data_IF_065878082377
#
_entry.id   IF_065878082377
#
_cell.length_a   1.000
_cell.length_b   1.000
_cell.length_c   1.000
_cell.angle_alpha   90.00
_cell.angle_beta   90.00
_cell.angle_gamma   90.00
#
_symmetry.space_group_name_H-M   'P 1'
#
loop_
_entity.id
_entity.type
_entity.pdbx_description
1 polymer ?
#
# COMPACT_ATOMS: atom_id res chain seq x y z
N UNK A 1 57.46 -72.39 37.20
CA UNK A 1 57.11 -71.65 36.37
C UNK A 1 56.22 -70.38 36.70
N UNK A 2 56.34 -69.17 37.09
CA UNK A 2 55.46 -68.20 37.49
C UNK A 2 54.81 -67.34 36.42
N UNK A 3 53.42 -67.29 36.05
CA UNK A 3 53.15 -66.69 35.23
C UNK A 3 53.22 -65.20 35.72
N UNK A 4 53.22 -64.68 34.34
CA UNK A 4 53.74 -63.10 34.44
C UNK A 4 52.40 -62.28 34.67
N UNK A 5 52.18 -61.46 35.57
CA UNK A 5 51.06 -60.74 35.64
C UNK A 5 51.13 -59.73 34.62
N UNK A 6 50.14 -59.91 33.69
CA UNK A 6 50.05 -58.88 32.49
C UNK A 6 49.35 -57.36 33.02
N UNK A 7 48.69 -57.56 34.01
CA UNK A 7 48.13 -55.96 34.53
C UNK A 7 49.08 -54.89 34.63
N UNK A 8 50.30 -54.89 34.88
CA UNK A 8 51.41 -53.83 34.36
C UNK A 8 51.69 -53.40 33.14
N UNK A 9 51.16 -53.67 32.09
CA UNK A 9 51.53 -53.66 31.01
C UNK A 9 49.99 -52.70 29.91
N UNK A 10 49.05 -52.49 30.88
CA UNK A 10 47.98 -51.70 30.59
C UNK A 10 48.34 -50.08 30.81
N UNK A 11 48.51 -49.90 31.97
CA UNK A 11 49.06 -48.50 32.72
C UNK A 11 49.53 -47.45 32.31
N UNK A 12 50.58 -48.14 31.15
CA UNK A 12 52.04 -47.27 30.46
C UNK A 12 51.32 -47.21 29.07
N UNK A 13 49.96 -47.17 28.43
CA UNK A 13 49.72 -47.40 27.20
C UNK A 13 48.54 -45.81 27.29
N UNK A 14 48.17 -45.23 28.25
CA UNK A 14 47.48 -44.14 28.25
C UNK A 14 47.89 -42.82 28.46
N UNK A 15 49.46 -42.58 28.00
CA UNK A 15 49.83 -41.05 28.40
C UNK A 15 50.74 -40.51 27.37
N UNK A 16 49.61 -41.08 25.94
CA UNK A 16 50.15 -40.17 24.66
C UNK A 16 48.77 -38.87 25.09
N UNK A 17 49.67 -37.71 25.75
CA UNK A 17 48.56 -36.26 26.28
C UNK A 17 47.84 -35.88 24.50
N UNK A 18 46.66 -36.39 24.20
CA UNK A 18 45.96 -35.66 23.17
C UNK A 18 45.79 -34.33 24.27
N UNK A 19 46.76 -33.35 24.44
CA UNK A 19 45.91 -32.25 24.85
C UNK A 19 44.78 -32.17 23.43
N UNK A 20 43.22 -31.77 24.26
CA UNK A 20 42.42 -31.60 23.94
C UNK A 20 42.14 -30.04 24.06
N UNK A 21 42.93 -29.38 22.24
CA UNK A 21 42.60 -28.00 22.52
C UNK A 21 41.62 -27.00 23.19
N UNK A 22 41.05 -26.87 24.02
CA UNK A 22 39.86 -26.59 24.62
C UNK A 22 39.23 -25.60 23.38
N UNK A 23 38.39 -25.84 22.77
CA UNK A 23 37.89 -24.89 21.61
C UNK A 23 37.61 -23.99 22.66
N UNK A 24 38.02 -22.72 22.53
CA UNK A 24 36.94 -21.48 23.37
C UNK A 24 35.90 -21.66 22.20
N UNK A 25 35.03 -22.01 22.42
CA UNK A 25 33.58 -22.00 22.01
C UNK A 25 33.22 -20.48 22.11
N UNK A 26 33.86 -19.86 21.00
CA UNK A 26 33.64 -18.67 20.68
C UNK A 26 31.96 -17.86 21.08
N UNK A 27 32.27 -16.97 22.12
CA UNK A 27 30.92 -16.91 22.63
C UNK A 27 29.91 -16.63 21.16
N UNK A 28 29.00 -17.06 21.19
CA UNK A 28 28.17 -16.86 20.33
C UNK A 28 27.84 -15.31 20.13
N UNK A 29 27.78 -13.88 19.50
CA UNK A 29 27.61 -12.73 19.65
C UNK A 29 25.86 -12.53 19.49
N UNK A 30 25.82 -13.89 20.44
CA UNK A 30 23.88 -13.33 20.73
C UNK A 30 23.51 -11.74 20.83
N UNK A 31 23.98 -10.98 21.57
CA UNK A 31 23.96 -9.62 21.76
C UNK A 31 23.66 -8.71 20.72
N UNK A 32 25.07 -9.30 19.89
CA UNK A 32 25.25 -8.44 18.64
C UNK A 32 23.70 -8.78 17.50
N UNK A 33 23.64 -9.82 17.84
CA UNK A 33 22.49 -10.38 16.93
C UNK A 33 21.26 -9.92 17.37
N UNK A 34 20.85 -10.51 18.41
CA UNK A 34 20.10 -9.39 19.17
C UNK A 34 19.78 -7.60 18.64
N UNK A 35 20.54 -7.37 18.91
CA UNK A 35 20.90 -5.73 18.45
C UNK A 35 20.79 -5.21 17.10
N UNK A 36 20.89 -6.40 16.00
CA UNK A 36 20.88 -6.60 14.44
C UNK A 36 19.81 -6.35 14.16
N UNK A 37 18.66 -7.57 14.59
CA UNK A 37 17.53 -7.71 14.55
C UNK A 37 17.00 -6.80 14.98
N UNK A 38 16.91 -6.13 16.46
CA UNK A 38 16.42 -4.96 16.62
C UNK A 38 16.29 -4.15 15.64
N UNK A 39 17.66 -3.55 14.94
CA UNK A 39 17.51 -2.34 14.19
C UNK A 39 16.44 -2.76 12.95
N UNK A 40 16.67 -3.78 12.63
CA UNK A 40 16.04 -4.38 11.52
C UNK A 40 14.67 -4.13 11.09
N UNK A 41 13.88 -4.98 12.31
CA UNK A 41 12.52 -4.24 13.25
C UNK A 41 12.02 -2.94 13.34
N UNK A 42 13.17 -2.15 13.62
CA UNK A 42 12.55 -0.69 13.85
C UNK A 42 12.42 -0.72 12.13
N UNK A 43 13.80 -0.61 11.30
CA UNK A 43 13.47 -0.14 10.02
C UNK A 43 12.53 -0.60 9.32
N UNK A 44 11.83 -2.17 9.66
CA UNK A 44 10.67 -2.50 8.46
C UNK A 44 9.45 -1.60 9.66
N UNK A 45 9.42 -1.19 10.98
CA UNK A 45 8.32 -1.24 11.57
C UNK A 45 8.08 0.20 10.82
N UNK A 46 8.44 1.27 10.60
CA UNK A 46 8.11 2.83 10.50
C UNK A 46 7.71 2.64 9.11
N UNK A 47 7.76 2.22 8.10
CA UNK A 47 7.30 2.33 6.49
C UNK A 47 6.21 1.54 6.64
N UNK A 48 6.22 0.40 7.40
CA UNK A 48 4.58 -0.55 7.49
C UNK A 48 3.57 0.09 7.86
N UNK A 49 4.71 0.91 8.76
CA UNK A 49 3.14 1.96 9.76
C UNK A 49 2.56 3.13 8.96
N UNK A 50 3.80 3.70 8.28
CA UNK A 50 3.34 4.88 7.19
C UNK A 50 2.76 4.36 6.05
N UNK A 51 2.97 2.99 5.61
CA UNK A 51 1.84 1.98 4.50
C UNK A 51 0.16 2.14 4.93
N UNK A 52 0.30 1.79 6.22
CA UNK A 52 -1.22 1.40 7.05
C UNK A 52 -1.72 3.09 7.24
N UNK A 53 -1.27 4.39 7.80
CA UNK A 53 -1.88 5.01 8.23
C UNK A 53 -1.97 5.70 6.78
N UNK A 54 -1.03 5.77 5.69
CA UNK A 54 -1.51 6.62 4.51
C UNK A 54 -2.92 6.10 4.02
N UNK A 55 -2.64 4.62 4.04
CA UNK A 55 -4.04 3.92 3.21
C UNK A 55 -5.40 4.72 4.10
N UNK A 56 -5.26 4.46 5.30
CA UNK A 56 -6.69 4.90 6.54
C UNK A 56 -6.65 6.23 6.40
N UNK A 57 -6.00 7.34 6.07
CA UNK A 57 -5.83 9.02 6.09
C UNK A 57 -6.90 8.55 4.34
N UNK A 58 -6.41 7.56 3.41
CA UNK A 58 -7.15 7.85 1.88
C UNK A 58 -8.33 7.55 2.18
N UNK A 59 -8.67 6.51 3.10
CA UNK A 59 -10.21 6.16 3.07
C UNK A 59 -10.69 7.60 3.99
N UNK A 60 -10.33 8.13 4.90
CA UNK A 60 -10.82 8.82 5.69
C UNK A 60 -11.39 10.15 4.64
N UNK A 61 -10.51 10.57 4.11
CA UNK A 61 -10.29 11.94 3.16
C UNK A 61 -11.11 11.49 1.85
N UNK A 62 -11.28 10.16 1.51
CA UNK A 62 -12.25 10.15 0.84
C UNK A 62 -13.48 9.65 0.83
N UNK A 63 -14.06 9.83 2.00
CA UNK A 63 -15.62 10.24 2.89
C UNK A 63 -15.72 11.57 2.68
N UNK A 64 -14.66 12.46 2.91
CA UNK A 64 -14.43 14.00 2.80
C UNK A 64 -15.05 14.17 1.37
N UNK A 65 -14.79 13.78 0.71
CA UNK A 65 -15.15 13.86 -0.99
C UNK A 65 -16.60 13.22 -1.05
N UNK A 66 -16.75 12.50 -0.64
CA UNK A 66 -18.36 11.52 -0.55
C UNK A 66 -19.40 13.41 0.15
N UNK A 67 -18.65 12.84 0.91
CA UNK A 67 -19.45 14.13 2.22
C UNK A 67 -19.61 15.70 1.32
N UNK A 68 -18.66 15.45 0.85
CA UNK A 68 -18.82 17.37 0.34
C UNK A 68 -19.70 17.08 -1.08
N UNK A 69 -19.38 15.93 -1.74
CA UNK A 69 -20.37 15.83 -2.59
C UNK A 69 -21.62 15.99 -2.42
N UNK A 70 -22.09 15.08 -1.41
CA UNK A 70 -23.80 15.10 -0.94
C UNK A 70 -24.56 16.46 0.01
N UNK A 71 -23.28 17.13 0.34
CA UNK A 71 -23.57 18.45 0.70
C UNK A 71 -23.66 20.21 -0.17
N UNK A 72 -23.20 19.13 -1.37
CA UNK A 72 -22.81 20.40 -2.51
C UNK A 72 -22.32 21.32 -1.97
N UNK A 73 -20.85 20.85 -1.30
CA UNK A 73 -19.55 21.43 -0.66
C UNK A 73 -18.72 21.73 -1.92
N UNK A 74 -17.83 22.60 -2.47
CA UNK A 74 -17.09 22.11 -3.01
C UNK A 74 -15.01 22.89 -2.32
N UNK A 75 -15.60 23.27 -1.46
CA UNK A 75 -14.74 23.87 -0.57
C UNK A 75 -13.83 22.22 0.22
N UNK A 76 -15.14 21.53 0.82
CA UNK A 76 -14.93 19.99 1.36
C UNK A 76 -14.51 19.27 -0.43
N UNK A 77 -14.66 19.40 -0.60
CA UNK A 77 -14.66 18.38 -2.32
C UNK A 77 -13.07 18.97 -2.29
N UNK A 78 -12.16 20.08 -2.93
CA UNK A 78 -10.91 20.57 -3.25
C UNK A 78 -10.28 19.76 -1.70
N UNK A 79 -10.81 20.48 -0.26
CA UNK A 79 -9.79 19.89 0.46
C UNK A 79 -9.55 18.77 0.61
N UNK A 80 -10.77 17.50 0.35
CA UNK A 80 -10.78 16.20 0.51
C UNK A 80 -9.68 15.29 -0.62
N UNK A 81 -10.14 16.17 -1.76
CA UNK A 81 -8.91 15.97 -2.66
C UNK A 81 -7.61 16.10 -2.56
N UNK A 82 -7.41 17.13 -1.84
CA UNK A 82 -5.87 17.99 -1.62
C UNK A 82 -4.95 17.09 -0.64
N UNK A 83 -5.77 16.31 0.40
CA UNK A 83 -5.82 15.94 1.52
C UNK A 83 -5.85 14.01 0.83
N UNK A 84 -6.13 13.86 0.14
CA UNK A 84 -6.51 12.37 -0.89
C UNK A 84 -5.00 12.65 -1.47
N UNK A 85 -4.58 13.08 -2.26
CA UNK A 85 -3.59 13.28 -3.35
C UNK A 85 -2.62 13.10 -2.18
N UNK A 86 -2.41 13.96 -0.90
CA UNK A 86 -0.91 14.34 -0.08
C UNK A 86 -1.03 12.75 0.51
N UNK A 87 -2.13 11.98 1.00
CA UNK A 87 -1.81 10.36 1.53
C UNK A 87 -1.67 9.49 0.49
N UNK A 88 -2.18 9.54 -0.63
CA UNK A 88 -1.52 8.76 -1.93
C UNK A 88 -0.01 9.09 -2.10
N UNK A 89 0.44 9.94 -2.49
CA UNK A 89 1.75 10.28 -2.01
C UNK A 89 2.80 10.30 -0.97
N UNK A 90 2.18 9.89 0.24
CA UNK A 90 2.60 9.30 1.42
C UNK A 90 2.55 7.69 1.32
N UNK A 91 1.19 7.24 0.85
CA UNK A 91 1.60 5.91 0.38
C UNK A 91 2.80 5.28 -0.53
N UNK A 92 2.85 6.00 -1.51
CA UNK A 92 3.70 5.80 -2.61
C UNK A 92 5.53 5.83 -2.21
N UNK A 93 5.23 7.03 -1.42
CA UNK A 93 7.03 7.17 -0.57
C UNK A 93 6.74 5.61 0.17
N UNK A 94 6.06 5.72 1.01
CA UNK A 94 5.91 4.18 1.86
C UNK A 94 6.60 2.41 1.15
N UNK A 95 5.96 2.33 0.17
CA UNK A 95 6.13 1.55 -0.67
C UNK A 95 6.59 0.87 -1.54
N UNK A 96 7.41 2.83 -2.01
CA UNK A 96 9.20 2.88 -2.66
C UNK A 96 9.83 1.89 -1.46
N UNK A 97 9.78 2.58 -0.41
CA UNK A 97 10.92 1.33 0.80
C UNK A 97 10.73 -0.18 0.64
N UNK A 98 10.17 -0.66 0.19
CA UNK A 98 9.50 -2.01 -0.06
C UNK A 98 10.02 -2.29 -1.30
N UNK A 99 10.69 -1.52 -2.58
CA UNK A 99 10.46 -1.84 -3.73
C UNK A 99 11.47 -3.14 -3.52
N UNK A 100 12.25 -3.55 -2.88
CA UNK A 100 13.40 -5.54 -2.96
C UNK A 100 12.07 -6.15 -2.54
N UNK A 101 10.48 -5.90 -2.54
CA UNK A 101 9.47 -7.26 -1.87
C UNK A 101 9.45 -7.71 -3.75
N UNK A 102 9.76 -6.59 -4.79
CA UNK A 102 9.37 -6.74 -6.16
C UNK A 102 10.01 -8.23 -6.62
N UNK A 103 11.12 -8.61 -5.77
CA UNK A 103 12.21 -9.67 -6.81
C UNK A 103 11.55 -10.90 -5.95
N UNK A 104 10.83 -11.11 -4.48
CA UNK A 104 10.25 -11.85 -4.20
C UNK A 104 8.96 -13.07 -4.36
N UNK A 105 9.44 -13.91 -4.76
CA UNK A 105 8.31 -14.62 -5.52
C UNK A 105 6.85 -14.93 -4.62
N UNK A 106 6.13 -14.78 -5.46
CA UNK A 106 4.73 -14.91 -4.26
C UNK A 106 4.17 -13.04 -3.52
N UNK A 107 5.21 -12.52 -3.07
CA UNK A 107 5.03 -11.41 -2.14
C UNK A 107 5.60 -9.83 -3.28
N UNK A 108 6.18 -10.26 -4.01
CA UNK A 108 6.30 -9.35 -5.78
C UNK A 108 5.11 -8.85 -5.91
N UNK A 109 4.12 -9.97 -6.04
CA UNK A 109 2.78 -9.66 -7.23
C UNK A 109 2.18 -8.82 -6.44
N UNK A 110 1.87 -9.24 -5.12
CA UNK A 110 1.40 -7.96 -4.36
C UNK A 110 1.40 -6.50 -4.12
N UNK A 111 2.71 -6.43 -4.26
CA UNK A 111 3.47 -5.07 -4.04
C UNK A 111 3.58 -4.79 -5.53
N UNK A 112 3.83 -5.33 -6.44
CA UNK A 112 3.76 -4.59 -7.76
C UNK A 112 1.71 -3.90 -7.92
N UNK A 113 0.50 -4.50 -7.55
CA UNK A 113 -0.56 -4.34 -7.54
C UNK A 113 -0.58 -2.82 -6.65
N UNK A 114 -0.37 -3.21 -5.26
CA UNK A 114 -0.02 -2.45 -4.48
C UNK A 114 0.62 -0.83 -4.78
N UNK A 115 1.35 -1.12 -5.46
CA UNK A 115 2.27 0.15 -6.44
C UNK A 115 1.43 0.59 -7.57
N UNK A 116 1.21 -0.41 -8.33
CA UNK A 116 0.08 0.21 -9.01
C UNK A 116 -1.17 0.68 -8.80
N UNK A 117 -1.92 0.16 -7.61
CA UNK A 117 -3.15 1.34 -7.31
C UNK A 117 -2.46 2.51 -6.64
N UNK A 118 -1.37 2.58 -5.71
CA UNK A 118 -0.89 3.75 -5.58
C UNK A 118 -0.89 5.20 -6.77
N UNK A 119 -0.18 4.42 -7.94
CA UNK A 119 0.10 5.11 -9.10
C UNK A 119 -1.38 5.87 -9.59
N UNK A 120 -2.01 4.92 -9.76
CA UNK A 120 -3.44 5.29 -10.47
C UNK A 120 -3.96 6.36 -9.59
N UNK A 121 -4.10 6.16 -8.11
CA UNK A 121 -4.62 6.69 -7.37
C UNK A 121 -3.96 8.22 -7.49
N UNK A 122 -2.88 8.29 -8.19
CA UNK A 122 -2.11 9.53 -7.75
C UNK A 122 -2.50 10.45 -9.23
N UNK A 123 -2.73 9.94 -10.33
CA UNK A 123 -3.18 10.35 -11.57
C UNK A 123 -4.63 10.29 -11.50
N UNK A 124 -5.43 9.81 -10.58
CA UNK A 124 -6.67 10.21 -10.86
C UNK A 124 -6.86 11.41 -9.93
N UNK A 125 -6.25 11.56 -8.52
CA UNK A 125 -6.04 12.58 -7.86
C UNK A 125 -5.72 13.80 -8.29
N UNK A 126 -4.92 13.99 -9.67
CA UNK A 126 -4.45 14.94 -10.07
C UNK A 126 -5.40 15.24 -11.03
N UNK A 127 -6.08 14.65 -11.91
CA UNK A 127 -7.77 14.56 -12.59
C UNK A 127 -8.55 15.36 -11.96
N UNK A 128 -8.72 15.22 -10.34
CA UNK A 128 -9.81 15.34 -9.63
C UNK A 128 -9.67 16.92 -9.16
N UNK A 129 -8.15 17.19 -9.26
CA UNK A 129 -7.63 18.41 -8.40
C UNK A 129 -7.91 19.40 -9.82
N UNK A 130 -7.56 19.05 -11.36
CA UNK A 130 -8.28 20.31 -12.47
C UNK A 130 -9.52 19.82 -12.59
N UNK A 131 -10.31 19.07 -12.55
CA UNK A 131 -11.74 19.26 -12.55
C UNK A 131 -11.94 20.26 -11.04
N UNK A 132 -12.01 19.83 -9.85
CA UNK A 132 -12.48 20.88 -8.99
C UNK A 132 -11.77 22.20 -9.09
N UNK A 133 -10.83 22.65 -9.32
CA UNK A 133 -10.30 23.72 -9.19
C UNK A 133 -10.94 24.43 -11.02
N UNK A 134 -11.10 23.55 -12.00
CA UNK A 134 -12.02 24.54 -13.11
C UNK A 134 -13.37 24.78 -12.31
N UNK A 135 -14.04 23.84 -11.42
CA UNK A 135 -15.53 24.83 -11.17
C UNK A 135 -15.49 25.74 -10.27
N UNK A 136 -14.21 26.40 -9.35
CA UNK A 136 -13.97 27.16 -8.27
C UNK A 136 -14.51 28.19 -8.64
N UNK A 137 -14.30 28.99 -9.75
CA UNK A 137 -15.03 30.56 -10.15
C UNK A 137 -17.10 30.07 -10.62
N UNK A 138 -16.94 29.04 -11.21
CA UNK A 138 -18.81 29.24 -10.99
C UNK A 138 -19.03 28.63 -9.86
N UNK A 139 -18.79 28.72 -8.73
CA UNK A 139 -19.02 27.70 -7.11
C UNK A 139 -20.28 28.48 -7.28
N UNK A 140 -20.81 29.59 -7.10
CA UNK A 140 -21.69 30.14 -6.71
C UNK A 140 -22.72 30.06 -8.11
N UNK A 141 -22.56 30.09 -9.35
CA UNK A 141 -23.46 29.46 -10.33
C UNK A 141 -24.00 27.97 -10.35
N UNK A 142 -23.23 27.58 -10.00
CA UNK A 142 -23.39 25.99 -9.58
C UNK A 142 -23.95 25.65 -8.41
N UNK A 143 -24.51 26.33 -7.58
CA UNK A 143 -24.88 26.35 -6.13
C UNK A 143 -23.99 25.43 -5.06
N UNK A 144 -22.71 25.35 -5.20
CA UNK A 144 -21.49 24.42 -4.08
C UNK A 144 -21.23 24.86 -3.53
N UNK A 145 -22.37 25.90 -2.80
CA UNK A 145 -21.94 26.68 -1.84
C UNK A 145 -22.17 25.53 0.10
N UNK A 146 -22.59 24.56 0.14
CA UNK A 146 -22.92 23.37 1.00
C UNK A 146 -24.48 23.66 1.00
N UNK A 147 -25.12 24.14 0.54
CA UNK A 147 -27.00 23.89 0.29
C UNK A 147 -27.23 22.68 -0.44
N UNK A 148 -28.13 21.22 0.10
CA UNK A 148 -29.07 20.65 -0.30
C UNK A 148 -29.85 21.55 -1.42
N UNK A 149 -29.60 20.26 -2.67
CA UNK A 149 -30.49 21.32 -3.87
C UNK A 149 -31.59 19.63 -3.98
N UNK A 150 -32.63 20.45 -4.15
CA UNK A 150 -33.77 19.10 -4.64
C UNK A 150 -33.49 18.56 -6.11
N UNK A 151 -34.20 17.42 -5.96
CA UNK A 151 -33.95 16.48 -7.04
C UNK A 151 -33.75 16.78 -8.59
N UNK A 152 -34.64 17.63 -9.08
CA UNK A 152 -35.18 18.54 -10.23
C UNK A 152 -33.67 19.08 -10.37
N UNK A 153 -33.86 20.07 -9.55
CA UNK A 153 -32.55 21.19 -9.76
C UNK A 153 -31.03 20.31 -9.36
N UNK A 154 -31.12 19.03 -9.14
CA UNK A 154 -29.72 18.51 -9.43
C UNK A 154 -29.22 17.61 -10.73
N UNK A 155 -29.88 17.35 -11.70
CA UNK A 155 -30.06 17.07 -12.96
C UNK A 155 -29.17 17.92 -13.57
N UNK A 156 -30.09 19.27 -13.42
CA UNK A 156 -29.91 20.30 -14.19
C UNK A 156 -28.62 20.92 -14.08
N UNK A 157 -27.82 20.71 -12.49
CA UNK A 157 -27.09 21.14 -11.76
C UNK A 157 -25.71 19.94 -12.59
N UNK A 158 -25.96 19.00 -12.52
CA UNK A 158 -24.96 18.13 -13.06
C UNK A 158 -24.76 18.61 -14.60
N UNK A 159 -25.81 18.66 -15.27
CA UNK A 159 -25.41 19.14 -16.36
C UNK A 159 -24.73 20.18 -16.93
N UNK A 160 -24.64 21.64 -15.72
CA UNK A 160 -24.32 22.51 -15.73
C UNK A 160 -22.86 22.42 -15.60
N UNK A 161 -22.76 21.28 -14.57
CA UNK A 161 -21.14 21.18 -14.18
C UNK A 161 -20.08 20.41 -15.35
N UNK A 162 -20.73 19.52 -15.57
CA UNK A 162 -20.53 18.96 -17.01
C UNK A 162 -20.44 19.70 -18.15
N UNK A 163 -21.06 20.70 -18.39
CA UNK A 163 -20.98 21.79 -19.50
C UNK A 163 -19.40 23.01 -18.86
N UNK A 164 -19.42 23.17 -17.60
CA UNK A 164 -18.02 23.99 -17.52
C UNK A 164 -16.52 23.04 -17.30
N UNK A 165 -16.54 21.56 -16.77
CA UNK A 165 -15.93 20.70 -17.11
C UNK A 165 -15.36 20.12 -17.87
N UNK A 166 -16.29 19.82 -19.66
CA UNK A 166 -15.63 19.55 -20.73
C UNK A 166 -15.08 19.99 -21.28
N UNK A 167 -14.70 21.87 -21.19
CA UNK A 167 -13.54 22.73 -22.08
C UNK A 167 -12.14 21.94 -21.33
N UNK A 168 -12.11 21.22 -20.28
CA UNK A 168 -10.93 20.98 -19.57
C UNK A 168 -10.58 19.21 -19.78
N UNK A 169 -11.62 18.77 -20.30
CA UNK A 169 -11.43 17.22 -20.54
C UNK A 169 -9.99 16.90 -21.10
N UNK A 170 -9.16 17.96 -22.01
CA UNK A 170 -8.34 17.08 -22.68
C UNK A 170 -6.86 17.35 -21.75
N UNK A 171 -7.12 18.12 -20.95
CA UNK A 171 -6.19 18.30 -19.69
C UNK A 171 -6.53 16.95 -19.03
N UNK A 172 -7.83 16.08 -17.92
CA UNK A 172 -8.13 15.24 -17.43
C UNK A 172 -7.69 14.23 -17.92
N UNK A 173 -7.77 13.66 -19.10
CA UNK A 173 -7.80 12.62 -20.53
C UNK A 173 -6.49 12.16 -20.34
N UNK A 174 -5.35 12.37 -20.34
CA UNK A 174 -4.06 12.01 -20.26
C UNK A 174 -4.04 11.11 -18.53
N UNK A 175 -4.75 11.68 -17.22
CA UNK A 175 -4.21 11.62 -16.38
C UNK A 175 -4.77 10.14 -15.75
N UNK A 176 -6.32 10.12 -16.70
CA UNK A 176 -7.18 9.09 -16.35
C UNK A 176 -6.95 8.03 -17.39
N UNK A 177 -6.28 7.86 -18.35
CA UNK A 177 -5.61 7.06 -19.22
C UNK A 177 -4.50 6.32 -18.85
N UNK A 178 -3.89 7.30 -18.02
CA UNK A 178 -2.66 6.60 -17.00
C UNK A 178 -3.08 5.84 -15.60
N UNK A 179 -4.34 6.44 -15.16
CA UNK A 179 -4.97 5.13 -14.17
C UNK A 179 -5.22 4.30 -14.60
N UNK A 180 -5.66 4.38 -15.34
CA UNK A 180 -6.36 2.98 -16.67
C UNK A 180 -5.17 2.17 -16.55
N UNK A 181 -4.28 2.68 -17.43
CA UNK A 181 -3.14 1.46 -17.94
C UNK A 181 -2.69 1.22 -15.93
N UNK A 182 -2.29 1.62 -15.22
CA UNK A 182 -1.68 1.19 -13.80
C UNK A 182 -3.09 -0.03 -13.47
N UNK A 183 -4.13 0.03 -13.45
CA UNK A 183 -5.27 -0.51 -12.94
C UNK A 183 -5.42 -1.93 -13.67
N UNK A 184 -5.06 -1.62 -15.33
CA UNK A 184 -5.04 -3.04 -16.04
C UNK A 184 -3.77 -3.78 -15.54
N UNK A 185 -2.80 -2.99 -15.43
CA UNK A 185 -1.72 -4.24 -14.60
C UNK A 185 -2.07 -4.69 -13.44
N UNK A 186 -2.92 -4.96 -12.95
CA UNK A 186 -3.17 -5.37 -11.10
C UNK A 186 -4.31 -6.81 -12.06
N UNK A 187 -3.41 -8.05 -11.25
CA UNK A 187 -4.29 -9.35 -11.30
C UNK A 187 -5.36 -9.25 -10.28
N UNK A 188 -6.77 -9.33 -10.57
CA UNK A 188 -7.96 -10.02 -9.81
C UNK A 188 -7.58 -11.50 -8.69
N UNK A 189 -7.16 -11.96 -9.45
CA UNK A 189 -6.84 -13.70 -9.97
C UNK A 189 -6.22 -13.89 -8.28
N UNK A 190 -5.01 -13.08 -7.81
CA UNK A 190 -4.50 -13.01 -6.33
C UNK A 190 -5.49 -13.10 -5.65
N UNK A 191 -6.03 -12.55 -5.32
CA UNK A 191 -6.87 -11.84 -4.12
C UNK A 191 -8.08 -13.53 -3.99
N UNK A 192 -8.30 -14.13 -5.22
CA UNK A 192 -9.53 -14.92 -4.88
C UNK A 192 -9.29 -16.24 -4.05
N UNK A 193 -7.88 -16.06 -3.71
CA UNK A 193 -7.67 -17.84 -2.81
C UNK A 193 -7.86 -17.73 -1.28
N UNK A 194 -9.02 -16.86 -0.89
CA UNK A 194 -9.62 -16.53 0.37
C UNK A 194 -10.68 -17.13 1.03
N UNK A 195 -10.47 -18.72 1.72
CA UNK A 195 -11.59 -19.11 2.33
C UNK A 195 -12.35 -18.28 3.14
N UNK A 196 -13.81 -17.83 3.12
CA UNK A 196 -14.31 -17.36 3.80
C UNK A 196 -14.77 -16.14 3.89
N UNK A 197 -16.19 -15.80 3.72
CA UNK A 197 -17.43 -14.44 3.35
C UNK A 197 -17.58 -13.12 3.02
N UNK A 198 -16.53 -14.04 1.15
CA UNK A 198 -16.33 -13.11 0.52
C UNK A 198 -16.87 -13.95 -1.18
N UNK A 199 -18.39 -14.47 -1.05
CA UNK A 199 -18.97 -15.10 -2.03
C UNK A 199 -18.31 -14.71 -3.55
N UNK A 200 -18.83 -15.58 -4.77
CA UNK A 200 -18.88 -14.96 -6.06
C UNK A 200 -19.25 -13.49 -6.35
N UNK A 201 -20.22 -13.17 -5.36
CA UNK A 201 -21.19 -11.63 -5.95
C UNK A 201 -20.23 -10.53 -5.85
N UNK A 202 -18.73 -10.57 -5.10
CA UNK A 202 -17.77 -9.33 -4.84
C UNK A 202 -17.50 -8.86 -6.14
N UNK A 203 -17.26 -9.57 -7.47
CA UNK A 203 -17.39 -9.55 -8.50
C UNK A 203 -18.04 -8.86 -9.67
N UNK A 204 -19.57 -9.09 -9.20
CA UNK A 204 -20.87 -8.67 -9.68
C UNK A 204 -21.16 -7.29 -9.13
N UNK A 205 -20.80 -7.00 -7.92
CA UNK A 205 -20.97 -5.17 -7.44
C UNK A 205 -20.32 -4.34 -7.62
N UNK A 206 -19.12 -4.66 -8.44
CA UNK A 206 -18.04 -3.30 -9.27
C UNK A 206 -18.93 -3.42 -10.48
N UNK A 207 -19.52 -2.17 -10.10
CA UNK A 207 -20.56 -1.48 -11.29
C UNK A 207 -19.66 -1.04 -12.99
N UNK A 208 -18.36 -1.46 -12.83
CA UNK A 208 -17.53 -1.23 -13.75
C UNK A 208 -16.65 -2.12 -14.56
N UNK A 209 -16.39 -3.55 -13.96
CA UNK A 209 -15.48 -4.59 -14.23
C UNK A 209 -15.94 -5.65 -15.08
N UNK A 210 -15.94 -5.17 -16.22
CA UNK A 210 -16.42 -5.88 -17.62
C UNK A 210 -15.77 -5.72 -18.73
N UNK A 211 -14.18 -6.39 -18.41
CA UNK A 211 -13.71 -6.46 -19.87
C UNK A 211 -14.33 -7.34 -20.14
N UNK A 212 -14.44 -6.91 -22.20
CA UNK A 212 -14.53 -7.75 -22.86
C UNK A 212 -13.63 -8.38 -23.24
#
# INVERSE_FOLDING_TARGET
MPLVNLNRKLSSFDRSGVRVRKTRVGSFPWKKLVIIIAVLLVAFYLPARGVYSAAKDISKNGKQISQGFKQNDLELIKKGVVDTKSSVEALDGSLNWFMWLRVIPFLGGFYGDAKSFASAASEEMKAAEIIVNSLDPYKQELNLNGQPIAGQDQLAQGIKILDKVLPNMDKVIPSLKKAGDEVEGIDPGKYRGGTGRFGPDFAKNIPYFVPK
#
